data_IF_181876367182
#
_entry.id   IF_181876367182
#
_cell.length_a   1.000
_cell.length_b   1.000
_cell.length_c   1.000
_cell.angle_alpha   90.00
_cell.angle_beta   90.00
_cell.angle_gamma   90.00
#
_symmetry.space_group_name_H-M   'P 1'
#
loop_
_entity.id
_entity.type
_entity.pdbx_description
1 polymer ?
#
# COMPACT_ATOMS: atom_id res chain seq x y z
N UNK A 1 0.24 -4.79 -21.43
CA UNK A 1 1.26 -4.85 -19.35
C UNK A 1 0.48 -3.39 -18.82
N UNK A 2 0.03 -3.72 -17.82
CA UNK A 2 -0.11 -2.45 -16.45
C UNK A 2 0.46 -2.83 -15.41
N UNK A 3 0.16 -1.15 -14.66
CA UNK A 3 1.09 -0.91 -13.60
C UNK A 3 0.17 -1.74 -12.60
N UNK A 4 0.82 -2.23 -11.28
CA UNK A 4 0.13 -2.57 -10.33
C UNK A 4 -0.06 -1.55 -9.39
N UNK A 5 -1.19 -0.95 -9.04
CA UNK A 5 -1.89 -0.36 -8.67
C UNK A 5 -2.23 -0.41 -7.12
N UNK A 6 -2.40 0.55 -5.69
CA UNK A 6 -2.86 0.41 -4.71
C UNK A 6 -4.05 1.88 -4.61
N UNK A 7 -4.76 1.43 -4.38
CA UNK A 7 -5.60 2.72 -4.29
C UNK A 7 -6.84 3.17 -5.35
N UNK A 8 -6.22 2.85 -6.47
CA UNK A 8 -6.86 2.77 -7.73
C UNK A 8 -7.00 1.97 -8.74
N UNK A 9 -7.52 1.62 -9.89
CA UNK A 9 -7.69 1.23 -10.87
C UNK A 9 -7.25 1.80 -11.75
N UNK A 10 -6.29 1.06 -12.81
CA UNK A 10 -5.70 1.34 -14.24
C UNK A 10 -6.97 2.09 -14.85
N UNK A 11 -7.16 3.24 -15.12
CA UNK A 11 -7.87 3.95 -16.36
C UNK A 11 -7.73 4.82 -17.27
N UNK A 12 -7.51 4.70 -18.44
CA UNK A 12 -7.14 6.06 -19.49
C UNK A 12 -7.55 7.04 -19.30
N UNK A 13 -8.56 6.95 -18.92
CA UNK A 13 -9.66 8.02 -18.32
C UNK A 13 -9.35 8.93 -17.20
N UNK A 14 -8.33 8.56 -16.31
CA UNK A 14 -7.90 9.30 -15.08
C UNK A 14 -9.69 9.33 -14.39
N UNK A 15 -10.39 8.62 -14.05
CA UNK A 15 -11.62 7.74 -13.38
C UNK A 15 -11.55 7.93 -12.37
N UNK A 16 -11.95 9.51 -11.08
CA UNK A 16 -12.14 9.20 -9.93
C UNK A 16 -12.55 8.48 -8.99
N UNK A 17 -13.54 7.68 -10.10
CA UNK A 17 -14.75 6.77 -9.16
C UNK A 17 -14.12 5.43 -8.51
N UNK A 18 -13.07 5.46 -9.61
CA UNK A 18 -12.30 3.88 -8.88
C UNK A 18 -10.80 4.43 -8.14
N UNK A 19 -11.22 5.28 -7.15
CA UNK A 19 -10.10 5.57 -6.26
C UNK A 19 -10.67 5.34 -4.84
N UNK A 20 -9.62 4.46 -3.87
CA UNK A 20 -9.60 4.17 -2.70
C UNK A 20 -9.78 5.61 -1.70
N UNK A 21 -10.69 5.74 -1.06
CA UNK A 21 -10.51 6.97 -0.25
C UNK A 21 -10.31 6.58 1.10
N UNK A 22 -9.05 6.43 1.51
CA UNK A 22 -9.08 5.81 3.51
C UNK A 22 -7.35 5.75 3.16
N UNK A 23 -6.76 4.75 4.14
CA UNK A 23 -5.46 4.62 4.57
C UNK A 23 -5.49 3.25 4.17
N UNK A 24 -3.96 3.34 4.00
CA UNK A 24 -3.30 1.66 3.70
C UNK A 24 -1.99 1.68 4.55
N UNK A 25 -2.15 0.29 5.00
CA UNK A 25 -0.48 -0.44 5.60
C UNK A 25 -0.81 -1.08 5.27
N UNK A 26 0.94 -1.90 5.75
CA UNK A 26 1.09 -3.70 5.96
C UNK A 26 -0.32 -4.12 4.51
N UNK A 27 0.60 -4.09 3.23
CA UNK A 27 0.58 -4.48 2.15
C UNK A 27 1.47 -5.57 2.06
N UNK A 28 1.01 -6.68 0.93
CA UNK A 28 1.77 -7.63 0.75
C UNK A 28 1.21 -8.94 0.06
N UNK A 29 2.04 -9.13 -1.22
CA UNK A 29 1.88 -10.10 -1.77
C UNK A 29 2.63 -11.89 -1.34
N UNK A 30 1.86 -12.81 -1.66
CA UNK A 30 2.67 -14.22 -1.75
C UNK A 30 2.31 -14.55 -2.46
N UNK A 31 3.03 -15.77 -2.86
CA UNK A 31 2.90 -16.96 -4.08
C UNK A 31 2.06 -17.80 -4.16
N UNK A 32 1.97 -18.34 -2.93
CA UNK A 32 0.67 -19.10 -2.77
C UNK A 32 -0.17 -18.83 -1.51
N UNK A 33 -1.33 -18.85 -1.86
CA UNK A 33 -2.43 -19.23 -0.90
C UNK A 33 -2.01 -19.56 0.48
N UNK A 34 -2.49 -18.40 1.63
CA UNK A 34 -2.12 -18.87 2.85
C UNK A 34 -3.38 -19.56 3.77
N UNK A 35 -3.27 -19.96 5.15
CA UNK A 35 -3.96 -20.34 5.92
C UNK A 35 -4.58 -19.32 6.69
N UNK A 36 -5.79 -19.52 7.55
CA UNK A 36 -6.50 -18.62 8.05
C UNK A 36 -5.36 -17.90 8.92
N UNK A 37 -4.81 -19.25 9.51
CA UNK A 37 -4.35 -18.84 10.75
C UNK A 37 -2.69 -18.11 10.30
N UNK A 38 -2.08 -18.31 9.36
CA UNK A 38 -0.86 -17.89 8.99
C UNK A 38 -1.22 -16.39 8.72
N UNK A 39 -2.68 -15.49 8.03
CA UNK A 39 -2.77 -14.80 8.47
C UNK A 39 -2.94 -14.12 8.97
N UNK A 40 -3.10 -14.58 10.33
CA UNK A 40 -3.50 -13.92 11.26
C UNK A 40 -2.33 -13.49 12.18
N UNK A 41 -1.42 -14.60 12.01
CA UNK A 41 0.18 -14.43 12.59
C UNK A 41 0.59 -13.23 12.31
N UNK A 42 0.51 -12.84 10.84
CA UNK A 42 1.25 -12.07 10.59
C UNK A 42 0.45 -10.28 9.80
N UNK A 43 -0.93 -10.83 10.47
CA UNK A 43 -2.15 -9.14 10.17
C UNK A 43 -1.59 -8.02 10.49
N UNK A 44 -0.08 -7.62 11.20
CA UNK A 44 0.29 -6.33 11.85
C UNK A 44 1.24 -6.23 11.54
N UNK A 45 2.30 -7.73 11.21
CA UNK A 45 3.88 -7.55 11.19
C UNK A 45 3.76 -8.67 10.39
N UNK A 46 5.33 -8.52 9.78
CA UNK A 46 5.88 -9.90 8.84
C UNK A 46 7.00 -9.59 9.84
N UNK A 47 8.04 -10.21 10.99
CA UNK A 47 9.06 -9.85 11.11
C UNK A 47 10.30 -10.38 10.63
N UNK A 48 10.16 -10.65 9.70
CA UNK A 48 11.39 -11.24 9.01
C UNK A 48 11.12 -11.17 7.24
N UNK A 49 10.85 -10.03 6.33
CA UNK A 49 10.32 -10.60 4.92
C UNK A 49 11.43 -11.00 4.36
N UNK A 50 12.70 -10.32 4.81
CA UNK A 50 13.70 -11.17 3.70
C UNK A 50 13.53 -12.58 4.01
N UNK A 51 13.10 -13.45 4.84
CA UNK A 51 13.29 -14.95 5.06
C UNK A 51 12.26 -15.81 4.48
N UNK A 52 11.36 -15.02 4.46
CA UNK A 52 9.90 -15.75 4.18
C UNK A 52 9.92 -16.20 2.45
N UNK A 53 10.11 -17.65 1.78
CA UNK A 53 10.18 -17.62 0.92
C UNK A 53 9.22 -17.45 -0.44
N UNK A 54 8.05 -17.44 -0.01
CA UNK A 54 6.70 -17.42 -0.91
C UNK A 54 6.22 -15.61 -0.35
N UNK A 55 6.91 -14.93 0.05
CA UNK A 55 6.83 -13.51 0.23
C UNK A 55 7.32 -12.42 -1.24
N UNK A 56 6.34 -11.86 -1.88
CA UNK A 56 6.69 -11.73 -3.47
C UNK A 56 6.84 -10.20 -3.15
N UNK A 57 6.59 -9.68 -2.24
CA UNK A 57 6.53 -7.86 -2.00
C UNK A 57 5.95 -7.50 -0.54
N UNK A 58 6.49 -6.78 0.52
CA UNK A 58 5.65 -6.28 1.19
C UNK A 58 5.70 -4.66 1.84
N UNK A 59 5.15 -3.92 1.54
CA UNK A 59 5.37 -2.21 1.75
C UNK A 59 4.22 -2.69 3.22
N UNK A 60 5.34 -1.91 4.19
CA UNK A 60 4.42 -1.38 5.40
C UNK A 60 3.60 -0.18 4.89
N UNK A 61 4.32 1.24 4.59
CA UNK A 61 3.49 2.17 4.75
C UNK A 61 4.11 3.22 5.92
N UNK A 62 5.11 2.94 6.47
CA UNK A 62 5.66 3.40 7.49
C UNK A 62 6.78 4.68 7.73
N UNK A 63 6.96 4.67 6.21
CA UNK A 63 7.82 5.68 6.00
C UNK A 63 7.50 6.79 6.90
N UNK A 64 6.79 7.37 6.62
CA UNK A 64 6.45 9.05 7.52
C UNK A 64 6.57 10.09 6.38
N UNK A 65 7.16 10.41 5.23
CA UNK A 65 7.57 10.58 4.28
C UNK A 65 7.74 10.31 3.09
N UNK A 66 7.63 11.36 2.24
CA UNK A 66 8.59 11.22 0.64
C UNK A 66 7.49 10.42 -0.04
N UNK A 67 7.68 10.16 -1.32
CA UNK A 67 7.10 9.58 -2.76
C UNK A 67 7.68 8.05 -3.00
N UNK A 68 8.02 7.21 -1.73
CA UNK A 68 8.65 6.03 -2.28
C UNK A 68 8.25 5.41 -1.04
N UNK A 69 7.49 3.81 -1.76
CA UNK A 69 7.79 3.18 -0.12
C UNK A 69 8.55 1.46 -0.49
N UNK A 70 9.11 1.28 0.24
CA UNK A 70 10.14 0.45 0.22
C UNK A 70 10.00 -1.26 0.33
N UNK A 71 10.17 -1.85 -0.60
CA UNK A 71 9.15 -3.22 -0.09
C UNK A 71 10.41 -4.27 0.89
N UNK A 72 9.81 -4.62 1.84
CA UNK A 72 10.86 -5.11 2.79
C UNK A 72 11.45 -6.47 2.13
N UNK A 73 11.13 -7.14 1.41
CA UNK A 73 11.41 -8.26 1.27
C UNK A 73 12.87 -8.31 0.78
N UNK A 74 12.97 -6.92 0.36
CA UNK A 74 14.72 -6.94 -0.55
C UNK A 74 14.33 -7.52 -1.88
N UNK A 75 13.33 -7.64 -2.96
CA UNK A 75 13.02 -8.02 -4.17
C UNK A 75 13.05 -6.77 -4.61
N UNK A 76 13.06 -5.37 -4.25
CA UNK A 76 13.71 -4.38 -5.25
C UNK A 76 11.87 -4.18 -5.81
N UNK A 77 10.87 -4.56 -4.85
CA UNK A 77 9.55 -3.86 -5.96
C UNK A 77 9.13 -2.50 -5.11
N UNK A 78 10.23 -2.15 -4.46
CA UNK A 78 9.55 -0.53 -4.38
C UNK A 78 8.58 0.34 -4.91
N UNK A 79 7.60 0.79 -4.96
CA UNK A 79 6.46 1.44 -4.91
C UNK A 79 6.38 2.56 -4.98
N UNK A 80 5.84 3.62 -5.92
CA UNK A 80 5.81 5.05 -5.74
C UNK A 80 4.36 5.65 -6.05
N UNK A 81 4.34 6.67 -4.80
CA UNK A 81 3.68 7.47 -3.94
C UNK A 81 3.16 8.31 -5.24
N UNK A 82 2.13 8.74 -5.99
CA UNK A 82 1.43 9.30 -6.44
C UNK A 82 0.80 10.33 -6.05
N UNK A 83 1.13 11.71 -5.53
CA UNK A 83 0.33 12.56 -4.94
C UNK A 83 -0.30 13.36 -5.82
N UNK A 84 -0.79 13.55 -6.62
CA UNK A 84 -1.47 14.11 -7.98
C UNK A 84 -2.61 13.41 -8.14
N UNK A 85 -3.69 14.51 -8.52
CA UNK A 85 -4.72 13.70 -9.49
C UNK A 85 -4.96 14.81 -10.65
N UNK A 86 -4.97 13.98 -11.80
CA UNK A 86 -5.63 15.05 -12.71
C UNK A 86 -6.83 14.32 -14.11
N UNK A 87 -7.98 14.94 -13.80
CA UNK A 87 -9.08 14.05 -14.64
C UNK A 87 -8.97 13.92 -16.31
N UNK A 88 -8.05 15.46 -16.59
CA UNK A 88 -7.96 15.37 -18.01
C UNK A 88 -6.83 16.83 -18.46
N UNK A 89 -6.40 16.51 -19.65
CA UNK A 89 -5.47 17.97 -19.97
C UNK A 89 -6.48 19.91 -19.48
N UNK A 90 -7.44 19.45 -19.41
CA UNK A 90 -8.25 20.91 -19.56
C UNK A 90 -8.20 20.74 -18.06
N UNK A 91 -8.51 19.85 -16.81
CA UNK A 91 -8.92 19.93 -15.54
C UNK A 91 -7.79 20.19 -14.41
N UNK A 92 -7.98 21.05 -13.98
CA UNK A 92 -6.80 21.60 -12.90
C UNK A 92 -6.08 20.40 -11.87
N UNK A 93 -4.64 20.14 -12.13
CA UNK A 93 -4.23 18.80 -11.13
C UNK A 93 -4.31 19.24 -9.70
N UNK A 94 -4.70 18.15 -9.27
CA UNK A 94 -4.88 18.26 -7.60
C UNK A 94 -3.69 17.38 -6.64
N UNK A 95 -2.94 18.19 -5.85
CA UNK A 95 -1.55 17.31 -5.47
C UNK A 95 -2.03 17.80 -3.99
N UNK A 96 -1.59 16.58 -3.26
CA UNK A 96 -1.15 16.10 -1.40
C UNK A 96 -0.45 16.63 -0.75
N UNK A 97 0.35 17.20 0.02
CA UNK A 97 1.14 17.32 0.64
C UNK A 97 1.68 16.45 1.13
N UNK A 98 3.10 15.86 2.10
CA UNK A 98 3.54 15.08 2.19
C UNK A 98 2.56 15.28 3.97
N UNK A 99 2.11 15.77 4.44
CA UNK A 99 1.24 15.77 5.59
C UNK A 99 -0.03 15.15 5.53
N UNK A 100 -0.66 15.20 4.19
CA UNK A 100 -1.80 15.06 3.99
C UNK A 100 -1.72 13.12 3.62
N UNK A 101 -0.42 12.80 2.72
CA UNK A 101 -0.03 11.72 2.53
C UNK A 101 0.16 10.71 3.70
N UNK A 102 1.10 11.05 4.70
CA UNK A 102 1.44 10.21 6.00
C UNK A 102 1.09 11.44 6.83
N UNK A 103 -0.38 11.02 7.23
CA UNK A 103 -1.18 11.76 8.23
C UNK A 103 -0.13 11.24 9.89
N UNK A 104 0.21 11.74 10.87
CA UNK A 104 0.44 11.28 12.00
C UNK A 104 -0.94 10.97 12.79
N UNK A 105 -0.16 10.18 14.15
CA UNK A 105 -1.31 9.72 15.00
C UNK A 105 -2.61 8.83 14.72
N UNK A 106 -2.64 8.14 13.32
CA UNK A 106 -3.53 7.23 13.36
C UNK A 106 -3.32 5.82 13.23
N UNK A 107 -3.80 5.32 14.61
CA UNK A 107 -3.48 4.23 14.65
C UNK A 107 -4.07 2.85 14.31
N UNK A 108 -3.43 1.48 13.48
CA UNK A 108 -4.27 0.27 13.19
C UNK A 108 -4.65 0.23 14.05
N UNK A 109 -6.38 -0.32 13.64
CA UNK A 109 -7.46 -0.87 15.08
C UNK A 109 -6.87 -2.31 15.20
N UNK A 110 -6.72 -2.85 16.56
CA UNK A 110 -6.04 -4.07 16.57
C UNK A 110 -7.67 -4.80 16.76
N UNK A 111 -7.75 -5.98 16.19
CA UNK A 111 -8.95 -6.78 16.22
C UNK A 111 -8.34 -7.70 17.49
N UNK A 112 -8.91 -8.37 18.58
CA UNK A 112 -8.98 -8.84 19.88
C UNK A 112 -8.82 -10.19 19.24
N UNK A 113 -8.01 -10.50 18.91
CA UNK A 113 -8.46 -12.07 18.28
C UNK A 113 -7.71 -13.29 18.79
N UNK A 114 -8.64 -13.50 19.90
CA UNK A 114 -8.43 -14.91 21.04
C UNK A 114 -8.61 -16.09 20.25
N UNK A 115 -7.62 -16.37 20.10
CA UNK A 115 -7.58 -17.76 19.33
C UNK A 115 -6.33 -18.61 20.09
#
# INVERSE_FOLDING_TARGET
DHNFYFGRSYTESHDLSRQFNGEICEARIWSIARTQEQICQNMYDIPNPTEEPTLCAYWKFDEGTGLEVEDRTGHGNNAKVVPYWKASDHVEAYSKTDAELWPSGIEVPKINNEQ
#
